data_IF_207553825546
#
_entry.id   IF_207553825546
#
_cell.length_a   1.000
_cell.length_b   1.000
_cell.length_c   1.000
_cell.angle_alpha   90.00
_cell.angle_beta   90.00
_cell.angle_gamma   90.00
#
_symmetry.space_group_name_H-M   'P 1'
#
loop_
_entity.id
_entity.type
_entity.pdbx_description
1 polymer ?
#
# COMPACT_ATOMS: atom_id res chain seq x y z
N UNK A 1 18.89 -78.35 -35.31
CA UNK A 1 17.39 -76.66 -35.23
C UNK A 1 16.62 -77.03 -34.23
N UNK A 2 16.50 -76.28 -32.73
CA UNK A 2 15.90 -76.29 -31.45
C UNK A 2 15.84 -75.20 -31.16
N UNK A 3 14.35 -74.65 -30.76
CA UNK A 3 14.08 -72.85 -31.00
C UNK A 3 14.43 -72.08 -29.85
N UNK A 4 14.84 -70.68 -29.78
CA UNK A 4 15.24 -70.00 -29.15
C UNK A 4 13.13 -68.94 -29.52
N UNK A 5 12.66 -69.78 -28.69
CA UNK A 5 11.43 -68.37 -28.02
C UNK A 5 10.89 -68.88 -26.55
N UNK A 6 11.85 -68.15 -26.28
CA UNK A 6 11.53 -67.71 -24.40
C UNK A 6 11.68 -66.24 -24.22
N UNK A 7 10.45 -65.54 -23.94
CA UNK A 7 10.49 -64.36 -22.65
C UNK A 7 10.29 -63.18 -23.42
N UNK A 8 9.64 -63.23 -24.23
CA UNK A 8 8.91 -61.06 -24.53
C UNK A 8 7.25 -61.78 -23.44
N UNK A 9 7.47 -61.67 -22.00
CA UNK A 9 5.90 -62.04 -21.48
C UNK A 9 5.78 -60.91 -19.96
N UNK A 10 6.51 -60.28 -19.88
CA UNK A 10 6.67 -59.55 -18.33
C UNK A 10 6.58 -57.71 -18.63
N UNK A 11 5.45 -57.45 -19.23
CA UNK A 11 5.29 -56.31 -19.45
C UNK A 11 3.27 -55.99 -19.25
N UNK A 12 2.99 -56.87 -18.11
CA UNK A 12 1.51 -56.22 -18.50
C UNK A 12 0.45 -56.42 -17.14
N UNK A 13 1.59 -56.28 -15.33
CA UNK A 13 0.66 -56.34 -14.55
C UNK A 13 1.29 -55.03 -13.94
N UNK A 14 -0.05 -53.88 -13.68
CA UNK A 14 -0.09 -53.20 -12.52
C UNK A 14 -0.17 -51.46 -13.34
N UNK A 15 -0.74 -51.22 -14.78
CA UNK A 15 -1.64 -49.80 -14.82
C UNK A 15 -3.10 -50.33 -14.95
N UNK A 16 -3.91 -50.28 -14.20
CA UNK A 16 -5.02 -49.61 -13.77
C UNK A 16 -5.21 -48.09 -14.76
N UNK A 17 -6.27 -48.30 -15.62
CA UNK A 17 -6.64 -47.03 -16.28
C UNK A 17 -7.18 -46.65 -15.22
N UNK A 18 -7.22 -45.04 -14.86
CA UNK A 18 -8.63 -44.23 -14.42
C UNK A 18 -9.41 -44.59 -15.33
N UNK A 19 -11.15 -44.90 -14.57
CA UNK A 19 -12.07 -44.35 -15.16
C UNK A 19 -12.58 -43.11 -15.97
N UNK A 20 -13.40 -43.47 -16.71
CA UNK A 20 -13.50 -41.90 -17.49
C UNK A 20 -15.02 -41.49 -16.12
N UNK A 21 -15.58 -42.66 -15.40
CA UNK A 21 -16.44 -42.13 -14.64
C UNK A 21 -16.24 -41.50 -13.05
N UNK A 22 -14.54 -41.94 -12.71
CA UNK A 22 -14.16 -41.45 -11.77
C UNK A 22 -13.37 -40.15 -12.19
N UNK A 23 -12.98 -40.17 -13.20
CA UNK A 23 -13.18 -38.40 -13.57
C UNK A 23 -14.21 -37.37 -13.55
N UNK A 24 -15.29 -38.09 -14.20
CA UNK A 24 -16.24 -37.22 -14.22
C UNK A 24 -17.34 -36.68 -12.88
N UNK A 25 -16.96 -37.89 -11.80
CA UNK A 25 -17.32 -37.40 -10.60
C UNK A 25 -16.65 -36.58 -9.92
N UNK A 26 -15.44 -36.46 -9.99
CA UNK A 26 -14.04 -35.61 -8.98
C UNK A 26 -14.66 -34.21 -9.94
N UNK A 27 -14.53 -33.90 -11.32
CA UNK A 27 -14.70 -32.56 -11.95
C UNK A 27 -16.32 -31.91 -11.42
N UNK A 28 -17.31 -32.96 -10.88
CA UNK A 28 -18.23 -32.22 -10.96
C UNK A 28 -18.36 -31.65 -9.36
N UNK A 29 -17.55 -32.29 -8.54
CA UNK A 29 -17.75 -32.41 -7.01
C UNK A 29 -16.44 -30.61 -6.96
N UNK A 30 -15.68 -30.65 -7.93
CA UNK A 30 -14.63 -29.46 -8.10
C UNK A 30 -15.84 -28.51 -8.72
N UNK A 31 -16.58 -28.55 -9.22
CA UNK A 31 -17.47 -27.32 -10.06
C UNK A 31 -18.64 -27.01 -9.01
N UNK A 32 -19.15 -27.62 -8.16
CA UNK A 32 -19.57 -27.49 -6.72
C UNK A 32 -19.09 -26.31 -6.28
N UNK A 33 -18.17 -26.56 -5.31
CA UNK A 33 -17.06 -26.63 -4.23
C UNK A 33 -16.60 -25.10 -5.44
N UNK A 34 -15.70 -24.81 -6.80
CA UNK A 34 -15.58 -23.83 -6.88
C UNK A 34 -16.34 -22.49 -7.00
N UNK A 35 -18.00 -23.05 -7.62
CA UNK A 35 -19.31 -22.10 -7.61
C UNK A 35 -19.64 -21.39 -6.27
N UNK A 36 -19.18 -22.13 -5.34
CA UNK A 36 -19.50 -21.48 -4.03
C UNK A 36 -17.97 -20.65 -3.63
N UNK A 37 -17.24 -21.00 -3.68
CA UNK A 37 -15.91 -20.52 -3.30
C UNK A 37 -15.73 -19.07 -4.01
N UNK A 38 -16.05 -19.11 -5.09
CA UNK A 38 -15.47 -17.80 -6.00
C UNK A 38 -16.30 -16.40 -5.18
N UNK A 39 -17.77 -16.60 -5.29
CA UNK A 39 -17.79 -14.90 -4.66
C UNK A 39 -17.18 -14.91 -2.93
N UNK A 40 -16.95 -15.67 -2.26
CA UNK A 40 -16.26 -15.41 -0.97
C UNK A 40 -14.97 -15.10 -1.16
N UNK A 41 -14.34 -15.77 -1.84
CA UNK A 41 -12.69 -15.29 -2.42
C UNK A 41 -12.96 -13.80 -2.79
N UNK A 42 -13.63 -13.18 -3.40
CA UNK A 42 -13.42 -11.84 -4.00
C UNK A 42 -13.85 -10.79 -2.75
N UNK A 43 -14.49 -11.23 -1.91
CA UNK A 43 -14.79 -10.37 -0.74
C UNK A 43 -13.95 -10.68 0.13
N UNK A 44 -13.15 -11.71 0.53
CA UNK A 44 -11.78 -12.07 1.57
C UNK A 44 -11.05 -11.18 0.70
N UNK A 45 -10.71 -11.19 -0.19
CA UNK A 45 -9.57 -10.09 -1.27
C UNK A 45 -10.24 -8.98 -0.83
N UNK A 46 -11.12 -8.42 -0.93
CA UNK A 46 -11.79 -6.80 -1.01
C UNK A 46 -11.65 -6.38 0.64
N UNK A 47 -11.27 -7.34 1.99
CA UNK A 47 -11.34 -7.09 3.18
C UNK A 47 -10.12 -6.91 3.27
N UNK A 48 -9.10 -7.64 2.89
CA UNK A 48 -7.29 -7.57 2.96
C UNK A 48 -6.76 -7.15 2.51
N UNK A 49 -7.53 -6.05 1.34
CA UNK A 49 -6.77 -4.99 0.73
C UNK A 49 -7.25 -3.82 1.35
N UNK A 50 -8.65 -3.57 2.02
CA UNK A 50 -9.35 -2.55 2.63
C UNK A 50 -8.28 -2.73 3.95
N UNK A 51 -8.28 -3.61 4.44
CA UNK A 51 -7.50 -3.79 6.39
C UNK A 51 -5.61 -3.50 5.85
N UNK A 52 -5.20 -3.75 4.88
CA UNK A 52 -3.44 -3.15 4.46
C UNK A 52 -4.09 -1.48 4.71
N UNK A 53 -4.99 -0.89 3.54
CA UNK A 53 -5.12 0.10 3.84
C UNK A 53 -5.19 0.91 5.04
N UNK A 54 -6.13 0.39 5.96
CA UNK A 54 -6.25 0.98 7.49
C UNK A 54 -5.24 0.72 8.09
N UNK A 55 -4.92 -0.17 7.83
CA UNK A 55 -3.37 -0.55 8.75
C UNK A 55 -1.82 0.57 8.47
N UNK A 56 -2.33 0.79 6.92
CA UNK A 56 -0.96 1.29 6.27
C UNK A 56 -1.14 3.11 7.09
N UNK A 57 -2.91 3.53 6.80
CA UNK A 57 -2.65 4.82 7.27
C UNK A 57 -2.40 5.24 8.52
N UNK A 58 -2.97 3.90 9.72
CA UNK A 58 -2.77 4.17 11.09
C UNK A 58 -1.22 3.68 11.44
N UNK A 59 -0.08 3.18 10.50
CA UNK A 59 1.15 3.52 10.90
C UNK A 59 1.87 4.64 10.33
N UNK A 60 1.03 5.18 9.29
CA UNK A 60 1.67 6.22 8.56
C UNK A 60 1.31 7.34 10.49
N UNK A 61 0.14 7.27 10.45
CA UNK A 61 0.06 8.67 11.56
C UNK A 61 0.62 8.58 12.79
N UNK A 62 1.18 7.39 13.62
CA UNK A 62 2.04 7.03 14.31
C UNK A 62 3.81 7.25 13.72
N UNK A 63 4.10 6.80 12.38
CA UNK A 63 5.39 7.59 11.47
C UNK A 63 5.59 8.64 11.83
N UNK A 64 4.07 9.55 11.25
CA UNK A 64 4.40 11.03 11.15
C UNK A 64 4.82 12.15 12.66
N UNK A 65 3.79 11.18 13.42
CA UNK A 65 4.08 12.02 15.13
C UNK A 65 5.02 11.47 15.54
N UNK A 66 6.24 10.30 15.25
CA UNK A 66 7.35 10.35 15.44
C UNK A 66 8.42 11.59 14.56
N UNK A 67 8.10 11.49 13.30
CA UNK A 67 8.70 12.51 12.56
C UNK A 67 8.98 13.77 13.16
N UNK A 68 7.32 14.73 13.52
CA UNK A 68 7.15 15.52 14.43
C UNK A 68 8.31 15.47 15.50
N UNK A 69 8.58 15.35 16.68
CA UNK A 69 9.47 14.82 17.04
C UNK A 69 11.06 14.63 16.77
N UNK A 70 11.15 14.31 15.83
CA UNK A 70 12.83 14.34 15.01
C UNK A 70 12.95 16.00 14.54
N UNK A 71 11.54 16.54 14.26
CA UNK A 71 11.46 17.85 13.98
C UNK A 71 11.80 18.99 14.46
N UNK A 72 11.38 18.89 16.05
CA UNK A 72 11.40 19.47 17.24
C UNK A 72 10.16 19.64 17.41
N UNK A 73 9.31 19.23 17.22
CA UNK A 73 7.49 19.75 17.29
C UNK A 73 7.27 20.19 16.05
N UNK A 74 7.29 20.31 14.60
CA UNK A 74 7.31 20.91 13.67
C UNK A 74 6.71 19.53 12.78
N UNK A 75 5.52 19.48 12.04
CA UNK A 75 5.15 18.60 11.07
C UNK A 75 6.08 18.31 10.26
N UNK A 76 6.41 17.67 8.99
CA UNK A 76 7.32 16.98 8.52
C UNK A 76 6.57 17.67 6.98
N UNK A 77 7.31 17.47 5.80
CA UNK A 77 6.53 18.74 4.64
C UNK A 77 5.33 17.68 4.03
N UNK A 78 4.19 18.45 3.89
CA UNK A 78 3.17 17.25 2.89
C UNK A 78 3.51 16.84 1.85
N UNK A 79 3.30 15.13 1.25
CA UNK A 79 3.68 14.37 0.26
C UNK A 79 2.42 13.58 0.45
N UNK A 80 2.82 12.90 -1.01
CA UNK A 80 1.91 11.91 -1.78
C UNK A 80 2.90 10.38 -2.32
N UNK A 81 2.49 9.85 -2.06
CA UNK A 81 2.93 8.40 -2.67
C UNK A 81 2.03 7.68 -3.30
N UNK A 82 1.96 8.11 -4.50
CA UNK A 82 1.62 6.77 -5.56
C UNK A 82 1.37 5.42 -5.58
N UNK A 83 0.48 4.43 -5.76
CA UNK A 83 0.04 2.79 -5.49
C UNK A 83 1.42 2.54 -6.19
N UNK A 84 1.96 0.95 -6.22
CA UNK A 84 2.74 0.76 -6.34
C UNK A 84 2.50 -1.20 -6.61
N UNK A 85 3.35 -1.86 -7.25
CA UNK A 85 3.59 -3.03 -6.79
C UNK A 85 4.80 -3.32 -5.99
N UNK A 86 4.29 -3.96 -4.85
CA UNK A 86 5.24 -4.23 -3.47
C UNK A 86 5.22 -3.22 -2.53
N UNK A 87 6.07 -3.81 -1.79
CA UNK A 87 5.70 -2.63 -0.58
C UNK A 87 7.07 -1.35 -0.82
N UNK A 88 6.60 -0.29 -0.42
CA UNK A 88 7.05 0.99 -0.60
C UNK A 88 7.25 1.64 0.54
N UNK A 89 8.77 1.94 0.80
CA UNK A 89 9.10 2.95 1.82
C UNK A 89 9.47 4.51 1.09
N UNK A 90 8.89 5.07 2.18
CA UNK A 90 9.07 6.87 1.87
C UNK A 90 9.74 7.42 2.75
N UNK A 91 10.19 8.45 2.74
CA UNK A 91 11.66 9.14 4.06
C UNK A 91 10.77 9.82 3.95
N UNK A 92 9.90 10.54 5.41
CA UNK A 92 9.48 11.60 5.89
C UNK A 92 10.01 12.33 6.94
N UNK A 93 10.96 12.25 7.48
CA UNK A 93 12.19 12.48 7.90
C UNK A 93 13.06 12.15 8.18
N UNK A 94 14.48 13.29 8.14
CA UNK A 94 15.81 12.44 8.48
C UNK A 94 15.87 13.75 9.92
N UNK A 95 16.46 13.34 11.33
CA UNK A 95 17.53 13.62 12.37
C UNK A 95 18.78 14.74 11.59
N UNK A 96 19.41 14.32 10.73
CA UNK A 96 20.55 14.20 10.37
C UNK A 96 21.28 15.81 10.25
N UNK A 97 21.19 16.38 11.22
CA UNK A 97 21.96 18.17 11.51
C UNK A 97 23.40 17.29 10.47
N UNK A 98 23.80 17.82 9.26
CA UNK A 98 25.27 17.87 8.49
C UNK A 98 26.09 18.53 9.79
N UNK A 99 26.46 17.36 10.36
CA UNK A 99 28.00 17.25 10.83
C UNK A 99 29.39 16.78 9.93
N UNK A 100 30.00 18.52 9.66
CA UNK A 100 30.93 18.00 8.67
C UNK A 100 31.97 17.10 8.91
N UNK A 101 32.20 15.99 8.20
CA UNK A 101 32.66 14.93 8.44
C UNK A 101 32.49 13.64 9.72
N UNK A 102 30.76 13.28 9.68
CA UNK A 102 30.82 11.71 9.52
C UNK A 102 30.05 10.86 8.57
N UNK A 103 29.55 10.02 8.02
CA UNK A 103 29.04 8.89 7.86
C UNK A 103 28.37 8.22 9.07
N UNK A 104 27.39 9.02 9.56
CA UNK A 104 26.69 8.94 10.63
C UNK A 104 25.44 7.66 9.46
N UNK A 105 25.02 6.70 9.78
CA UNK A 105 23.69 5.90 9.20
C UNK A 105 22.90 6.40 9.20
N UNK A 106 21.97 7.05 8.56
CA UNK A 106 20.49 8.10 9.14
C UNK A 106 19.50 7.00 9.74
N UNK A 107 18.96 7.58 10.67
CA UNK A 107 17.90 7.12 11.24
C UNK A 107 16.83 7.88 10.71
N UNK A 108 16.03 7.36 9.63
CA UNK A 108 15.65 8.39 8.94
C UNK A 108 13.78 7.68 9.39
N UNK A 109 12.86 8.06 9.49
CA UNK A 109 11.47 8.09 9.72
C UNK A 109 11.34 7.56 8.41
N UNK A 110 10.55 6.54 8.17
CA UNK A 110 10.01 6.55 7.15
C UNK A 110 8.35 5.56 7.39
N UNK A 111 7.42 6.30 6.03
CA UNK A 111 6.64 5.71 6.16
C UNK A 111 6.71 4.30 4.98
N UNK A 112 5.59 3.13 5.70
CA UNK A 112 5.93 2.09 4.76
C UNK A 112 4.50 1.84 4.13
N UNK A 113 4.40 1.56 2.86
CA UNK A 113 3.25 1.07 2.34
C UNK A 113 3.01 -0.08 1.75
N UNK A 114 1.93 -0.63 1.91
CA UNK A 114 1.68 -1.96 1.60
C UNK A 114 1.50 -1.71 -0.09
N UNK A 115 1.46 -2.99 -0.62
CA UNK A 115 1.28 -3.10 -2.44
C UNK A 115 -0.37 -2.83 -2.68
N UNK A 116 0.03 -1.95 -4.10
CA UNK A 116 -1.47 -1.19 -4.44
C UNK A 116 -1.83 -0.05 -3.31
N UNK A 117 -1.12 0.33 -1.65
CA UNK A 117 -1.62 1.30 -1.62
C UNK A 117 -1.26 3.13 -1.69
N UNK A 118 -1.89 3.44 -1.99
CA UNK A 118 -1.27 4.89 -1.96
C UNK A 118 -2.07 5.83 -1.24
N UNK A 119 -1.23 6.69 -0.57
CA UNK A 119 -1.29 7.75 0.22
C UNK A 119 -1.16 9.12 0.04
N UNK A 120 -1.94 10.14 0.47
CA UNK A 120 -1.62 11.50 0.48
C UNK A 120 -1.62 12.02 2.15
N UNK A 121 -0.50 12.99 2.52
CA UNK A 121 -0.77 13.99 3.54
C UNK A 121 -0.22 15.02 3.43
N UNK A 122 -1.28 15.89 4.08
CA UNK A 122 -1.47 17.18 3.99
C UNK A 122 -1.66 18.09 5.09
N UNK A 123 -0.95 18.75 5.78
CA UNK A 123 -1.43 19.94 6.82
C UNK A 123 -2.63 20.57 6.65
N UNK A 124 -3.24 20.75 7.83
CA UNK A 124 -4.74 22.14 7.56
C UNK A 124 -4.23 22.93 7.99
N UNK A 125 -4.18 24.26 7.34
CA UNK A 125 -4.03 25.52 7.67
C UNK A 125 -4.23 26.40 8.79
N UNK A 126 -4.72 25.39 9.38
CA UNK A 126 -5.08 25.76 11.18
C UNK A 126 -4.54 25.23 11.88
N UNK A 127 -3.19 25.74 12.64
CA UNK A 127 -2.86 24.63 13.29
C UNK A 127 -1.56 23.49 13.04
N UNK A 128 -1.17 22.78 13.93
CA UNK A 128 -0.26 21.91 13.93
C UNK A 128 -1.04 20.75 13.51
N UNK A 129 -1.89 20.38 12.64
CA UNK A 129 -3.27 19.72 12.36
C UNK A 129 -2.97 19.12 10.84
N UNK A 130 -2.85 18.11 11.22
CA UNK A 130 -2.40 17.31 9.14
C UNK A 130 -4.20 16.06 9.07
N UNK A 131 -4.17 15.86 7.49
CA UNK A 131 -5.22 14.79 7.32
C UNK A 131 -3.98 13.58 6.58
N UNK A 132 -4.02 12.48 6.62
CA UNK A 132 -3.66 11.60 5.53
C UNK A 132 -5.03 10.94 4.83
N UNK A 133 -4.73 10.71 3.73
CA UNK A 133 -5.67 9.75 3.07
C UNK A 133 -4.95 8.63 2.37
N UNK A 134 -5.71 7.52 2.13
CA UNK A 134 -5.18 6.36 1.74
C UNK A 134 -6.42 6.06 0.66
N UNK A 135 -5.80 4.88 -0.07
CA UNK A 135 -6.79 4.33 -1.17
C UNK A 135 -6.13 2.79 -1.70
N UNK A 136 -6.48 1.77 -2.12
CA UNK A 136 -6.04 0.66 -2.90
C UNK A 136 -6.37 0.83 -4.11
N UNK A 137 -5.14 0.18 -4.88
CA UNK A 137 -5.84 0.87 -6.53
C UNK A 137 -6.45 -0.65 -6.92
N UNK A 138 -6.47 -1.33 -5.82
CA UNK A 138 -7.55 -3.23 -6.19
C UNK A 138 -8.98 -2.74 -5.91
N UNK A 139 -9.17 -1.72 -4.87
CA UNK A 139 -10.26 -1.19 -4.47
C UNK A 139 -10.15 -0.01 -4.08
N UNK A 140 -10.79 0.76 -5.73
CA UNK A 140 -10.78 2.11 -5.17
C UNK A 140 -12.10 2.23 -4.92
N UNK A 141 -13.27 1.66 -4.19
CA UNK A 141 -14.44 1.72 -3.92
C UNK A 141 -14.81 2.37 -2.66
N UNK A 142 -13.97 2.95 -1.89
CA UNK A 142 -13.49 3.49 -0.53
C UNK A 142 -12.24 3.89 -0.04
N UNK A 143 -12.18 5.05 0.32
CA UNK A 143 -10.83 5.74 0.49
C UNK A 143 -11.31 5.89 2.35
N UNK A 144 -9.49 5.83 2.96
CA UNK A 144 -9.85 6.14 4.49
C UNK A 144 -9.35 7.32 4.70
N UNK A 145 -9.76 7.83 6.07
CA UNK A 145 -9.00 9.33 6.16
C UNK A 145 -8.62 9.24 7.77
N UNK A 146 -7.48 9.68 8.23
CA UNK A 146 -7.14 9.89 9.59
C UNK A 146 -7.32 11.98 9.57
N UNK A 147 -7.75 12.55 10.75
CA UNK A 147 -7.91 13.40 11.20
C UNK A 147 -6.66 13.71 12.51
N UNK A 148 -6.06 14.57 12.36
CA UNK A 148 -4.72 14.49 13.64
C UNK A 148 -5.92 15.72 14.51
N UNK A 149 -6.81 16.24 14.41
CA UNK A 149 -7.38 17.70 15.05
C UNK A 149 -8.72 16.24 15.58
N UNK A 150 -9.28 15.34 15.16
CA UNK A 150 -9.60 14.54 16.24
C UNK A 150 -9.38 12.80 16.38
N UNK A 151 -8.22 12.63 16.42
CA UNK A 151 -6.97 11.22 16.41
C UNK A 151 -7.79 10.54 15.71
N UNK A 152 -9.41 10.79 14.80
CA UNK A 152 -10.37 9.48 14.07
C UNK A 152 -9.57 9.08 12.99
N UNK A 153 -9.84 7.55 12.42
CA UNK A 153 -10.14 7.24 10.72
C UNK A 153 -11.69 6.87 10.82
N UNK A 154 -11.87 7.79 9.46
CA UNK A 154 -12.99 7.36 8.83
C UNK A 154 -12.80 6.90 7.76
N UNK A 155 -13.46 5.72 7.48
CA UNK A 155 -14.10 5.53 6.02
C UNK A 155 -15.29 5.63 5.49
N UNK A 156 -14.94 6.15 4.07
CA UNK A 156 -15.70 6.65 3.41
C UNK A 156 -16.07 6.15 1.60
N UNK A 157 -17.01 6.26 1.64
CA UNK A 157 -17.23 5.85 0.01
C UNK A 157 -16.51 6.57 -1.23
N UNK A 158 -15.80 6.14 -1.98
CA UNK A 158 -15.03 6.68 -3.26
C UNK A 158 -16.25 6.20 -4.51
N UNK A 159 -16.93 7.15 -4.69
CA UNK A 159 -17.78 6.73 -6.24
C UNK A 159 -16.83 7.11 -7.49
N UNK A 160 -16.43 7.86 -7.46
CA UNK A 160 -15.48 8.39 -8.48
C UNK A 160 -14.04 7.63 -8.73
N UNK A 161 -14.00 7.00 -8.06
CA UNK A 161 -12.70 6.31 -7.67
C UNK A 161 -11.40 6.74 -7.57
N UNK A 162 -11.26 7.88 -6.91
CA UNK A 162 -9.87 9.07 -7.11
C UNK A 162 -9.10 7.81 -5.98
N UNK A 163 -7.84 8.06 -6.36
CA UNK A 163 -6.56 7.36 -5.95
C UNK A 163 -6.01 8.65 -5.30
N UNK A 164 -5.62 8.14 -3.26
CA UNK A 164 -5.29 9.33 -2.71
C UNK A 164 -3.99 9.88 -3.27
N UNK A 165 -2.92 9.17 -4.32
CA UNK A 165 -1.83 9.74 -4.61
C UNK A 165 -1.88 9.42 -6.38
N UNK A 166 -2.01 9.80 -7.47
CA UNK A 166 -1.58 9.38 -8.45
C UNK A 166 0.01 9.85 -9.54
N UNK A 167 0.87 10.26 -8.39
CA UNK A 167 2.61 10.51 -8.71
C UNK A 167 2.82 10.78 -6.96
N UNK A 168 4.24 10.03 -6.86
CA UNK A 168 5.06 10.49 -5.87
C UNK A 168 5.46 11.96 -5.75
N UNK A 169 5.10 12.44 -4.67
CA UNK A 169 5.37 13.76 -5.04
C UNK A 169 5.91 14.53 -3.13
N UNK A 170 6.75 15.47 -3.00
CA UNK A 170 7.07 15.81 -2.22
C UNK A 170 6.95 17.64 -2.18
N UNK A 171 6.69 18.05 -0.72
CA UNK A 171 7.05 19.65 -1.02
C UNK A 171 7.94 19.76 -0.30
N UNK A 172 8.71 20.69 -1.07
CA UNK A 172 10.03 20.83 -0.51
C UNK A 172 10.49 21.81 0.66
N UNK A 173 10.07 21.71 1.34
CA UNK A 173 10.47 22.30 3.04
C UNK A 173 12.52 22.68 3.27
N UNK A 174 12.84 24.01 2.72
CA UNK A 174 14.24 23.77 3.02
C UNK A 174 14.31 24.32 4.10
N UNK A 175 15.62 23.57 5.07
CA UNK A 175 16.39 23.98 6.12
C UNK A 175 17.54 24.46 6.12
N UNK A 176 18.46 25.76 5.43
CA UNK A 176 19.77 25.66 5.85
C UNK A 176 20.37 25.68 7.02
N UNK A 177 21.32 24.97 7.07
CA UNK A 177 22.25 25.21 8.06
C UNK A 177 23.69 25.13 6.89
N UNK A 178 24.28 26.22 6.67
CA UNK A 178 25.35 26.62 6.18
C UNK A 178 25.00 27.37 4.48
N UNK A 179 25.78 28.88 4.78
CA UNK A 179 26.05 29.69 3.44
C UNK A 179 25.95 29.05 2.22
N UNK A 180 25.23 29.22 0.92
CA UNK A 180 25.52 28.52 -0.16
C UNK A 180 24.12 28.42 -0.61
N UNK A 181 23.52 29.50 -1.51
CA UNK A 181 22.72 29.45 -2.33
C UNK A 181 21.84 28.21 -3.14
N UNK A 182 20.98 27.56 -2.70
CA UNK A 182 19.96 26.87 -3.39
C UNK A 182 18.78 27.21 -3.47
N UNK A 183 18.73 28.14 -4.98
CA UNK A 183 17.16 28.54 -4.96
C UNK A 183 16.46 27.89 -5.32
N UNK A 184 15.58 27.52 -4.56
CA UNK A 184 14.14 26.30 -4.82
C UNK A 184 13.71 26.26 -5.99
N UNK A 185 13.70 25.64 -7.44
CA UNK A 185 13.26 26.46 -8.70
C UNK A 185 11.70 25.26 -8.22
N UNK A 186 10.95 26.07 -8.47
CA UNK A 186 9.75 25.42 -8.22
C UNK A 186 8.86 24.60 -7.14
N UNK A 187 8.36 25.29 -6.28
CA UNK A 187 7.71 24.53 -4.76
C UNK A 187 6.70 23.72 -5.50
N UNK A 188 6.55 22.51 -6.02
CA UNK A 188 4.58 22.02 -6.49
C UNK A 188 3.86 22.46 -4.89
N UNK A 189 2.84 23.57 -5.21
CA UNK A 189 2.34 23.75 -4.19
C UNK A 189 1.22 22.13 -3.71
N UNK A 190 1.62 21.42 -2.48
CA UNK A 190 0.87 19.95 -2.25
C UNK A 190 -0.06 20.18 -1.27
N UNK A 191 -1.06 21.39 -1.15
CA UNK A 191 -1.83 22.16 0.00
C UNK A 191 -2.61 21.32 0.28
N UNK A 192 -3.20 20.26 -0.78
CA UNK A 192 -4.09 19.46 -0.48
C UNK A 192 -4.26 18.08 -1.14
N UNK A 193 -4.88 17.02 -0.72
CA UNK A 193 -4.52 15.76 -1.29
C UNK A 193 -5.87 15.77 -2.47
N UNK A 194 -5.81 14.83 -3.71
CA UNK A 194 -6.39 14.91 -4.50
C UNK A 194 -7.75 15.09 -4.11
N UNK A 195 -8.19 13.54 -3.18
CA UNK A 195 -9.72 13.39 -2.29
C UNK A 195 -10.08 14.12 -1.98
N UNK A 196 -9.21 15.33 -1.01
CA UNK A 196 -9.80 16.42 -0.62
C UNK A 196 -10.11 17.41 -1.09
N UNK A 197 -9.44 17.57 -2.53
CA UNK A 197 -9.67 18.58 -3.66
C UNK A 197 -11.19 18.15 -4.34
N UNK A 198 -11.59 17.28 -4.35
CA UNK A 198 -12.44 16.52 -4.89
C UNK A 198 -14.00 16.43 -3.91
N UNK A 199 -13.73 15.81 -2.84
CA UNK A 199 -14.73 15.73 -2.10
C UNK A 199 -15.05 16.77 -1.10
N UNK A 200 -14.01 17.68 -0.58
CA UNK A 200 -13.73 18.50 0.35
C UNK A 200 -13.31 17.42 1.63
N UNK A 201 -13.24 18.44 3.21
CA UNK A 201 -12.51 17.68 3.98
C UNK A 201 -14.18 16.92 4.93
N UNK A 202 -13.53 15.89 5.19
CA UNK A 202 -14.55 15.05 5.81
C UNK A 202 -15.24 15.94 6.98
N UNK A 203 -16.70 15.94 7.00
CA UNK A 203 -17.50 16.20 7.81
C UNK A 203 -17.13 15.70 9.06
N UNK A 204 -16.77 16.35 10.61
CA UNK A 204 -16.72 16.26 11.71
C UNK A 204 -17.83 15.37 12.28
#
# INVERSE_FOLDING_TARGET
MRGIYRSLGRRSRGQSGFTLVELLVVVIIIGILAAASVPIYLNVRKAAWNSATESDLKHAADSIENASVELGGNLPPNFMVAARTGAQKHQIASNVRYSYSSKVNPTQTTVTLSSGVSMCYATTGTGNTYRIYTTNSNNLSVYYVYDSATGQVLKEDNPDKIAAATSTQEQMQWNPAGNGHRRPWHKTPLTKCPIEQHYGPPSA
#
